data_IF_066310527708
#
_entry.id   IF_066310527708
#
_cell.length_a   1.000
_cell.length_b   1.000
_cell.length_c   1.000
_cell.angle_alpha   90.00
_cell.angle_beta   90.00
_cell.angle_gamma   90.00
#
_symmetry.space_group_name_H-M   'P 1'
#
loop_
_entity.id
_entity.type
_entity.pdbx_description
1 polymer ?
#
# COMPACT_ATOMS: atom_id res chain seq x y z
N UNK A 1 18.35 20.27 -11.22
CA UNK A 1 18.71 18.70 -12.47
C UNK A 1 17.38 18.00 -12.28
N UNK A 2 18.24 17.29 -13.47
CA UNK A 2 16.55 15.82 -13.83
C UNK A 2 17.43 14.98 -13.74
N UNK A 3 16.60 13.54 -13.49
CA UNK A 3 16.87 12.52 -13.48
C UNK A 3 16.03 11.67 -14.15
N UNK A 4 15.68 10.03 -14.24
CA UNK A 4 15.29 9.52 -14.38
C UNK A 4 15.40 8.30 -13.39
N UNK A 5 13.88 7.68 -13.11
CA UNK A 5 14.22 6.08 -12.67
C UNK A 5 13.46 5.10 -13.37
N UNK A 6 13.34 3.68 -13.61
CA UNK A 6 12.64 3.08 -13.66
C UNK A 6 12.07 1.73 -11.80
N UNK A 7 10.91 1.17 -11.71
CA UNK A 7 10.96 0.73 -10.73
C UNK A 7 9.91 -0.58 -11.01
N UNK A 8 10.25 -1.22 -10.92
CA UNK A 8 9.32 -2.84 -10.97
C UNK A 8 8.24 -2.68 -9.69
N UNK A 9 7.56 -3.64 -9.78
CA UNK A 9 6.18 -3.79 -8.65
C UNK A 9 6.96 -3.72 -7.38
N UNK A 10 7.82 -4.61 -7.05
CA UNK A 10 9.01 -4.71 -5.58
C UNK A 10 9.18 -3.29 -5.43
N UNK A 11 10.20 -3.33 -6.31
CA UNK A 11 11.23 -1.75 -5.84
C UNK A 11 9.91 -0.90 -5.42
N UNK A 12 8.93 -0.67 -5.87
CA UNK A 12 8.42 0.24 -5.30
C UNK A 12 7.51 -0.06 -4.55
N UNK A 13 7.05 -1.25 -4.11
CA UNK A 13 6.11 -1.24 -2.98
C UNK A 13 7.65 -1.29 -1.86
N UNK A 14 8.97 -1.88 -1.69
CA UNK A 14 9.98 -1.49 -1.00
C UNK A 14 10.39 0.65 -0.72
N UNK A 15 10.27 0.97 -1.75
CA UNK A 15 10.43 2.66 -1.80
C UNK A 15 9.02 3.30 -0.77
N UNK A 16 7.77 2.70 -1.41
CA UNK A 16 6.55 3.04 -0.72
C UNK A 16 6.78 3.25 0.80
N UNK A 17 6.77 2.00 1.18
CA UNK A 17 7.29 1.43 2.88
C UNK A 17 8.42 2.21 3.17
N UNK A 18 9.27 2.47 2.61
CA UNK A 18 10.00 3.40 3.09
C UNK A 18 9.64 5.18 3.32
N UNK A 19 9.12 5.48 2.64
CA UNK A 19 8.00 6.44 2.53
C UNK A 19 7.48 6.64 3.49
N UNK A 20 6.61 5.74 3.63
CA UNK A 20 5.57 5.10 4.48
C UNK A 20 6.19 5.21 6.55
N UNK A 21 7.28 4.50 6.60
CA UNK A 21 8.29 4.87 7.75
C UNK A 21 8.79 5.77 8.17
N UNK A 22 8.76 7.07 7.29
CA UNK A 22 9.40 8.02 7.20
C UNK A 22 8.20 9.24 7.47
N UNK A 23 7.17 9.16 7.30
CA UNK A 23 6.11 9.99 7.43
C UNK A 23 6.24 10.66 9.02
N UNK A 24 5.77 11.64 9.68
CA UNK A 24 6.15 12.16 10.60
C UNK A 24 4.76 11.46 11.67
N UNK A 25 3.72 11.45 11.20
CA UNK A 25 2.56 10.71 11.85
C UNK A 25 2.43 9.37 11.93
N UNK A 26 3.34 8.43 11.47
CA UNK A 26 3.78 7.33 11.76
C UNK A 26 4.67 7.37 12.48
N UNK A 27 6.13 8.22 12.54
CA UNK A 27 6.92 8.41 13.54
C UNK A 27 6.51 8.63 15.23
N UNK A 28 5.48 9.53 15.56
CA UNK A 28 4.99 9.86 16.18
C UNK A 28 4.37 8.91 16.78
N UNK A 29 3.63 8.22 16.25
CA UNK A 29 2.34 7.39 16.73
C UNK A 29 3.72 5.86 16.43
N UNK A 30 4.28 5.58 16.49
CA UNK A 30 5.46 4.52 16.82
C UNK A 30 6.50 5.11 18.35
N UNK A 31 6.60 6.18 18.34
CA UNK A 31 7.16 6.55 19.69
C UNK A 31 5.79 7.13 20.91
N UNK A 32 4.62 6.96 20.23
CA UNK A 32 3.88 7.28 21.26
C UNK A 32 2.56 7.05 20.84
N UNK A 33 1.85 6.36 20.73
CA UNK A 33 0.72 5.99 19.90
C UNK A 33 0.74 4.78 19.71
N UNK A 34 -0.61 4.13 19.10
CA UNK A 34 -0.60 3.04 18.39
C UNK A 34 -0.52 3.19 16.95
N UNK A 35 -0.11 1.76 16.04
CA UNK A 35 0.47 2.02 14.78
C UNK A 35 -0.34 0.45 14.56
N UNK A 36 -1.43 0.59 13.70
CA UNK A 36 -1.61 -1.16 13.05
C UNK A 36 -1.81 -0.88 11.65
N UNK A 37 -0.93 -2.05 11.44
CA UNK A 37 -0.56 -2.25 9.88
C UNK A 37 -1.34 -3.62 9.63
N UNK A 38 -2.66 -3.54 8.26
CA UNK A 38 -3.24 -4.36 7.96
C UNK A 38 -2.46 -5.35 7.12
N UNK A 39 -2.79 -6.50 6.82
CA UNK A 39 -2.23 -7.23 5.97
C UNK A 39 -2.28 -6.74 4.50
N UNK A 40 -1.53 -6.85 3.30
CA UNK A 40 -1.57 -6.48 2.17
C UNK A 40 -0.30 -6.87 1.66
N UNK A 41 -0.43 -6.28 0.05
CA UNK A 41 1.12 -6.72 -0.64
C UNK A 41 1.91 -5.61 -0.23
N UNK A 42 1.84 -4.84 -0.62
CA UNK A 42 2.18 -3.25 -0.10
C UNK A 42 3.00 -3.19 2.00
N UNK A 43 1.82 -3.37 2.14
CA UNK A 43 2.03 -3.27 3.84
C UNK A 43 3.19 -4.54 4.21
N UNK A 44 3.38 -5.71 3.80
CA UNK A 44 4.02 -6.33 4.26
C UNK A 44 5.26 -5.90 4.22
N UNK A 45 6.16 -4.96 3.10
CA UNK A 45 7.20 -3.82 3.30
C UNK A 45 7.07 -3.33 4.43
N UNK A 46 5.86 -2.67 4.74
CA UNK A 46 6.09 -1.73 5.67
C UNK A 46 6.00 -2.28 6.84
N UNK A 47 6.07 -3.62 7.04
CA UNK A 47 6.21 -4.09 8.56
C UNK A 47 7.33 -4.18 8.38
N UNK A 48 8.22 -4.62 7.38
CA UNK A 48 9.68 -5.15 7.32
C UNK A 48 10.27 -3.88 7.67
N UNK A 49 10.14 -2.55 6.88
CA UNK A 49 10.91 -1.34 7.70
C UNK A 49 10.75 -0.27 8.91
N UNK A 50 9.17 -0.55 9.05
CA UNK A 50 8.72 -0.29 10.70
C UNK A 50 9.61 -1.59 11.93
N UNK A 51 9.72 -2.84 11.40
CA UNK A 51 10.18 -3.79 12.29
C UNK A 51 11.83 -3.67 12.45
N UNK A 52 12.38 -3.47 11.24
CA UNK A 52 14.15 -3.40 10.71
C UNK A 52 14.55 -4.74 10.36
N UNK A 53 13.54 -5.93 10.01
CA UNK A 53 13.60 -7.44 9.51
C UNK A 53 12.76 -8.02 8.70
N UNK A 54 13.18 -9.10 8.32
CA UNK A 54 12.36 -9.35 6.70
C UNK A 54 11.38 -10.10 7.57
N UNK A 55 10.18 -10.69 6.87
CA UNK A 55 9.25 -11.71 7.08
C UNK A 55 8.71 -12.62 5.65
N UNK A 56 7.91 -13.20 5.96
CA UNK A 56 7.44 -14.10 5.12
C UNK A 56 6.17 -13.44 4.28
N UNK A 57 6.55 -12.60 3.69
CA UNK A 57 5.73 -11.36 2.68
C UNK A 57 4.19 -12.26 2.30
N UNK A 58 4.73 -13.25 1.70
CA UNK A 58 3.40 -14.03 1.12
C UNK A 58 2.53 -14.62 1.85
N UNK A 59 2.50 -14.54 3.29
CA UNK A 59 2.18 -14.76 4.44
C UNK A 59 1.39 -13.87 5.09
N UNK A 60 1.79 -12.54 4.78
CA UNK A 60 1.09 -11.40 5.18
C UNK A 60 0.48 -11.05 4.10
N UNK A 61 -0.66 -11.02 3.71
CA UNK A 61 -1.46 -10.71 2.48
C UNK A 61 -2.78 -11.43 2.53
N UNK A 62 -4.05 -10.31 2.07
CA UNK A 62 -5.05 -10.51 2.04
C UNK A 62 -5.56 -9.33 0.77
N UNK A 63 -6.88 -9.69 -0.07
CA UNK A 63 -6.91 -8.94 -0.76
C UNK A 63 -6.20 -8.97 -2.30
N UNK A 64 -5.93 -9.80 -2.41
CA UNK A 64 -5.17 -9.80 -3.66
C UNK A 64 -5.35 -10.33 -5.33
N UNK A 65 -4.84 -10.06 -6.17
CA UNK A 65 -5.66 -10.09 -8.01
C UNK A 65 -4.50 -11.16 -8.01
N UNK A 66 -4.91 -12.23 -8.77
CA UNK A 66 -3.86 -13.22 -9.39
C UNK A 66 -4.57 -13.57 -10.81
N UNK A 67 -3.72 -13.95 -11.91
CA UNK A 67 -4.24 -14.28 -13.59
C UNK A 67 -5.50 -15.43 -12.98
N UNK A 68 -6.41 -15.47 -13.90
CA UNK A 68 -7.36 -16.86 -13.43
C UNK A 68 -7.22 -18.27 -13.07
N UNK A 69 -5.85 -18.72 -14.21
CA UNK A 69 -5.32 -19.76 -14.30
C UNK A 69 -4.04 -19.97 -13.36
N UNK A 70 -4.02 -19.34 -12.36
CA UNK A 70 -2.67 -19.74 -11.51
C UNK A 70 -3.10 -20.49 -9.98
N UNK A 71 -3.20 -21.26 -9.90
CA UNK A 71 -3.34 -21.90 -8.81
C UNK A 71 -2.45 -21.35 -6.94
N UNK A 72 -3.68 -20.44 -6.24
CA UNK A 72 -2.81 -19.74 -5.56
C UNK A 72 -2.30 -20.34 -4.21
N UNK A 73 -2.66 -21.54 -4.42
CA UNK A 73 -1.84 -22.74 -3.19
C UNK A 73 -0.55 -22.73 -3.54
N UNK A 74 0.10 -22.53 -4.36
CA UNK A 74 1.18 -22.84 -5.10
C UNK A 74 1.87 -22.29 -4.88
N UNK A 75 1.62 -20.57 -4.24
CA UNK A 75 2.61 -19.90 -4.21
C UNK A 75 2.14 -18.70 -2.83
N UNK A 76 1.05 -19.32 -2.23
CA UNK A 76 1.22 -18.74 -1.31
C UNK A 76 0.76 -19.56 0.10
N UNK A 77 1.27 -19.61 1.57
CA UNK A 77 1.05 -20.78 2.32
C UNK A 77 -0.19 -20.65 2.82
N UNK A 78 -0.30 -21.67 3.38
CA UNK A 78 -1.95 -21.77 4.48
C UNK A 78 -1.82 -21.03 5.29
N UNK A 79 -0.32 -21.17 6.41
CA UNK A 79 -0.29 -20.61 7.47
C UNK A 79 -0.27 -19.13 7.54
N UNK A 80 -1.24 -18.32 7.94
CA UNK A 80 -0.83 -16.67 7.72
C UNK A 80 -0.27 -16.31 8.69
N UNK A 81 0.68 -14.69 8.87
CA UNK A 81 1.12 -14.48 9.90
C UNK A 81 -0.09 -13.31 10.64
N UNK A 82 0.36 -13.10 11.74
CA UNK A 82 -1.07 -12.44 12.46
C UNK A 82 -0.52 -10.76 12.56
N UNK A 83 -1.56 -9.84 12.32
CA UNK A 83 -2.00 -8.50 12.25
C UNK A 83 -0.74 -8.05 12.77
N UNK A 84 0.15 -6.88 12.34
CA UNK A 84 1.08 -6.39 13.47
C UNK A 84 0.11 -5.30 13.91
N UNK A 85 0.42 -5.26 14.77
CA UNK A 85 -0.32 -3.91 16.19
C UNK A 85 0.90 -3.25 17.03
N UNK A 86 1.54 -1.85 16.99
CA UNK A 86 1.86 -2.07 17.57
C UNK A 86 1.69 -0.85 18.38
N UNK A 87 2.17 -0.54 19.64
CA UNK A 87 2.13 0.38 20.72
C UNK A 87 3.38 0.89 21.55
N UNK A 88 3.59 2.30 20.92
CA UNK A 88 4.63 2.83 21.74
C UNK A 88 6.10 2.19 20.94
N UNK A 89 5.97 1.41 19.91
CA UNK A 89 6.93 0.62 18.93
C UNK A 89 6.87 -0.23 18.86
N UNK A 90 6.44 -1.20 20.45
CA UNK A 90 6.35 -2.51 20.86
C UNK A 90 5.12 -3.51 19.71
N UNK A 91 5.13 -4.48 19.38
CA UNK A 91 4.56 -5.53 18.82
C UNK A 91 3.18 -5.89 20.16
N UNK A 92 2.00 -5.55 20.30
CA UNK A 92 1.04 -6.14 21.18
C UNK A 92 0.26 -7.58 20.41
N UNK A 93 0.39 -8.64 20.78
CA UNK A 93 0.10 -9.71 20.29
C UNK A 93 -1.31 -10.27 20.46
N UNK A 94 -1.70 -9.27 21.47
CA UNK A 94 -3.11 -9.61 21.88
C UNK A 94 -4.19 -8.66 20.69
N UNK A 95 -3.68 -8.19 19.70
CA UNK A 95 -4.40 -7.45 19.39
C UNK A 95 -4.23 -7.49 17.62
N UNK A 96 -5.33 -7.17 16.84
CA UNK A 96 -5.96 -7.77 15.74
C UNK A 96 -5.73 -6.32 14.83
N UNK A 97 -5.87 -5.97 13.77
CA UNK A 97 -6.51 -5.04 12.46
C UNK A 97 -7.69 -4.55 12.81
N UNK A 98 -8.72 -5.56 13.78
CA UNK A 98 -10.19 -5.15 14.21
C UNK A 98 -10.34 -4.51 15.50
N UNK A 99 -9.48 -5.29 16.76
CA UNK A 99 -9.10 -5.23 18.01
C UNK A 99 -8.75 -3.70 18.21
N UNK A 100 -7.35 -3.77 17.49
CA UNK A 100 -6.65 -2.49 17.44
C UNK A 100 -7.38 -1.23 16.57
N UNK A 101 -8.00 -1.36 15.76
CA UNK A 101 -8.85 -0.12 14.68
C UNK A 101 -10.01 0.47 16.29
N UNK A 102 -10.56 -0.76 17.50
CA UNK A 102 -11.25 0.05 18.29
C UNK A 102 -10.39 1.03 19.51
N UNK A 103 -9.19 0.55 19.49
CA UNK A 103 -7.97 0.84 20.47
C UNK A 103 -7.76 2.54 20.20
N UNK A 104 -7.68 2.93 19.16
CA UNK A 104 -7.03 3.88 18.26
C UNK A 104 -7.58 5.39 19.32
N UNK A 105 -7.14 6.40 18.83
CA UNK A 105 -6.89 6.98 19.08
C UNK A 105 -6.59 8.71 18.46
N UNK A 106 -6.84 9.63 18.70
CA UNK A 106 -6.25 10.94 17.80
C UNK A 106 -4.61 10.97 18.50
N UNK A 107 -3.91 10.81 16.78
CA UNK A 107 -3.20 10.81 16.63
C UNK A 107 -2.07 9.24 16.56
N UNK A 108 -2.80 8.02 16.39
CA UNK A 108 -2.72 7.15 16.01
C UNK A 108 -2.71 6.79 14.46
N UNK A 109 -2.30 5.67 14.00
CA UNK A 109 -1.83 5.35 12.25
C UNK A 109 -2.84 4.21 12.57
N UNK A 110 -3.90 4.11 11.49
CA UNK A 110 -4.01 2.87 10.53
C UNK A 110 -3.43 2.43 9.55
N UNK A 111 -2.77 1.70 8.52
CA UNK A 111 -1.76 1.37 7.63
C UNK A 111 -2.84 0.47 6.88
N UNK A 112 -3.59 0.92 5.73
CA UNK A 112 -3.90 -0.10 4.93
C UNK A 112 -3.65 0.05 3.30
N UNK A 113 -3.02 -1.19 2.35
CA UNK A 113 -3.33 -0.98 0.97
C UNK A 113 -4.29 -1.39 0.44
N UNK A 114 -4.32 -0.40 -0.44
CA UNK A 114 -5.71 -0.15 -1.65
C UNK A 114 -5.48 -1.46 -2.97
N UNK A 115 -6.21 -1.55 -4.15
CA UNK A 115 -6.45 -2.04 -5.27
C UNK A 115 -6.77 -1.28 -6.37
N UNK A 116 -7.08 -0.23 -6.15
CA UNK A 116 -6.90 0.73 -7.21
C UNK A 116 -6.87 2.45 -6.72
N UNK A 117 -6.43 3.26 -7.61
CA UNK A 117 -5.85 4.80 -7.31
C UNK A 117 -6.32 5.67 -8.04
N UNK A 118 -7.47 6.65 -7.65
CA UNK A 118 -7.96 7.64 -8.83
C UNK A 118 -7.08 8.67 -8.17
N UNK A 119 -5.61 8.84 -8.50
CA UNK A 119 -4.89 10.32 -7.80
C UNK A 119 -5.65 11.40 -7.60
N UNK A 120 -5.82 11.77 -8.94
CA UNK A 120 -6.46 13.26 -8.94
C UNK A 120 -7.62 13.34 -8.21
N UNK A 121 -8.52 12.91 -7.81
CA UNK A 121 -9.23 12.54 -6.94
C UNK A 121 -8.96 12.86 -5.37
N UNK A 122 -7.52 11.98 -5.07
CA UNK A 122 -7.11 11.48 -3.93
C UNK A 122 -7.96 10.77 -3.28
N UNK A 123 -8.13 9.24 -3.98
CA UNK A 123 -9.30 8.49 -3.94
C UNK A 123 -8.40 7.24 -4.07
N UNK A 124 -8.67 5.99 -3.06
CA UNK A 124 -8.16 5.01 -3.35
C UNK A 124 -9.30 4.18 -3.18
N UNK A 125 -9.15 2.70 -3.78
CA UNK A 125 -10.14 1.83 -4.11
C UNK A 125 -9.77 0.28 -3.26
N UNK A 126 -10.90 -0.21 -2.37
CA UNK A 126 -9.96 -1.59 -2.04
C UNK A 126 -11.43 -2.18 -2.09
N UNK A 127 -11.26 -3.35 -3.32
CA UNK A 127 -11.99 -4.81 -3.79
C UNK A 127 -12.51 -5.58 -2.78
N UNK A 128 -13.43 -5.52 -2.72
CA UNK A 128 -14.59 -6.38 -1.86
C UNK A 128 -14.75 -8.04 -2.16
N UNK A 129 -14.56 -9.02 -2.23
CA UNK A 129 -14.49 -10.10 -2.80
C UNK A 129 -15.72 -10.78 -2.29
N UNK A 130 -16.75 -10.13 -1.12
CA UNK A 130 -17.62 -11.38 -0.77
C UNK A 130 -19.07 -10.25 -0.34
N UNK A 131 -19.87 -10.78 -0.15
CA UNK A 131 -21.01 -9.88 0.66
C UNK A 131 -20.95 -9.96 1.91
N UNK A 132 -21.55 -8.98 2.62
CA UNK A 132 -21.21 -8.72 4.17
C UNK A 132 -21.18 -7.47 4.66
N UNK A 133 -20.10 -7.11 5.22
CA UNK A 133 -20.14 -5.85 6.56
C UNK A 133 -19.10 -4.40 5.43
N UNK A 134 -18.72 -4.84 4.38
CA UNK A 134 -17.80 -4.80 3.19
C UNK A 134 -16.26 -5.05 3.64
N UNK A 135 -16.38 -6.24 4.04
CA UNK A 135 -14.73 -6.76 3.96
C UNK A 135 -13.85 -6.35 5.28
N UNK A 136 -12.91 -5.89 5.08
CA UNK A 136 -12.01 -5.47 6.36
C UNK A 136 -11.94 -4.05 6.65
N UNK A 137 -11.91 -3.41 5.57
CA UNK A 137 -12.09 -1.95 5.26
C UNK A 137 -13.73 -1.65 5.87
N UNK A 138 -15.00 -2.05 5.21
CA UNK A 138 -15.93 -1.65 6.04
C UNK A 138 -16.00 -1.80 7.61
N UNK A 139 -15.38 -2.65 8.21
CA UNK A 139 -15.28 -3.29 9.38
C UNK A 139 -14.26 -2.09 10.46
N UNK A 140 -13.68 -1.56 9.65
CA UNK A 140 -12.11 -0.90 10.43
C UNK A 140 -12.70 0.69 10.07
N UNK A 141 -13.07 1.30 9.12
CA UNK A 141 -13.42 2.85 8.85
C UNK A 141 -14.47 3.35 9.84
N UNK A 142 -15.31 2.35 10.65
CA UNK A 142 -16.14 3.06 11.42
C UNK A 142 -14.83 3.73 12.85
N UNK A 143 -14.53 2.67 13.38
CA UNK A 143 -13.47 2.97 14.78
C UNK A 143 -12.52 4.01 13.77
N UNK A 144 -11.83 3.91 12.87
CA UNK A 144 -10.84 4.93 12.26
C UNK A 144 -11.03 6.62 12.56
N UNK A 145 -12.75 6.45 12.02
CA UNK A 145 -12.88 7.57 11.45
C UNK A 145 -13.58 8.36 13.42
N UNK A 146 -14.44 7.40 13.97
CA UNK A 146 -14.70 7.75 14.75
C UNK A 146 -14.09 8.01 16.00
N UNK A 147 -12.83 7.54 16.43
CA UNK A 147 -11.91 7.92 16.66
C UNK A 147 -10.62 9.11 16.26
N UNK A 148 -10.72 9.53 15.28
CA UNK A 148 -9.90 10.38 15.05
C UNK A 148 -8.45 10.15 14.47
N UNK A 149 -8.19 8.96 14.23
CA UNK A 149 -6.80 8.45 13.90
C UNK A 149 -6.69 8.15 12.27
N UNK A 150 -5.22 8.47 12.01
CA UNK A 150 -4.99 8.97 10.95
C UNK A 150 -4.64 7.28 10.11
N UNK A 151 -5.59 7.30 8.89
CA UNK A 151 -5.68 6.37 7.79
C UNK A 151 -4.40 6.76 6.88
N UNK A 152 -2.95 5.70 6.67
CA UNK A 152 -2.18 5.87 5.71
C UNK A 152 -2.41 4.49 4.44
N UNK A 153 -2.53 5.10 4.04
CA UNK A 153 -2.72 4.26 2.26
C UNK A 153 -1.57 4.07 1.33
N UNK A 154 -0.81 3.21 1.66
CA UNK A 154 0.10 2.70 0.62
C UNK A 154 -0.40 2.62 -0.62
N UNK A 155 -0.03 2.62 -1.58
CA UNK A 155 -0.88 2.23 -2.81
C UNK A 155 0.34 2.36 -3.88
N UNK A 156 0.53 1.74 -4.64
CA UNK A 156 1.54 2.01 -5.94
C UNK A 156 0.94 2.91 -7.09
N UNK A 157 1.73 3.46 -7.99
CA UNK A 157 0.99 4.28 -8.88
C UNK A 157 0.56 2.61 -10.38
N UNK A 158 0.77 1.73 -9.74
CA UNK A 158 0.15 0.53 -10.76
C UNK A 158 -0.95 0.30 -10.62
N UNK A 159 -1.39 0.72 -9.90
CA UNK A 159 -3.13 0.50 -9.53
C UNK A 159 -3.67 1.90 -9.86
N UNK A 160 -3.15 2.69 -10.95
CA UNK A 160 -4.04 3.82 -11.13
C UNK A 160 -5.17 3.19 -12.38
N UNK A 161 -5.89 3.62 -12.01
CA UNK A 161 -7.54 3.58 -12.74
C UNK A 161 -7.86 4.33 -14.04
N UNK A 162 -8.22 4.40 -15.21
CA UNK A 162 -8.40 5.18 -15.89
C UNK A 162 -9.87 5.66 -15.49
N UNK A 163 -10.72 5.85 -14.96
CA UNK A 163 -12.10 6.16 -14.96
C UNK A 163 -12.28 6.70 -13.34
N UNK A 164 -13.22 7.69 -13.08
CA UNK A 164 -14.06 8.39 -12.22
C UNK A 164 -14.11 7.22 -10.99
N UNK A 165 -13.44 7.01 -9.75
CA UNK A 165 -13.80 5.94 -9.04
C UNK A 165 -15.26 5.99 -8.51
N UNK A 166 -15.52 7.05 -8.19
CA UNK A 166 -17.41 6.98 -7.93
C UNK A 166 -18.20 6.95 -9.29
N UNK A 167 -17.79 7.32 -10.30
CA UNK A 167 -18.97 6.37 -11.42
C UNK A 167 -18.59 5.16 -11.40
N UNK A 168 -17.20 4.65 -11.49
CA UNK A 168 -17.57 3.54 -11.28
C UNK A 168 -18.15 2.48 -9.91
N UNK A 169 -18.08 3.23 -9.25
CA UNK A 169 -19.25 2.79 -7.87
C UNK A 169 -20.58 2.81 -8.38
N UNK A 170 -20.99 3.95 -9.17
CA UNK A 170 -22.63 3.98 -9.55
C UNK A 170 -22.77 2.97 -10.30
N UNK A 171 -21.90 2.77 -11.03
CA UNK A 171 -22.40 1.55 -12.38
C UNK A 171 -22.23 0.17 -10.96
N UNK A 172 -21.50 0.42 -10.38
CA UNK A 172 -21.55 -1.41 -9.67
C UNK A 172 -22.65 -1.80 -8.92
N UNK A 173 -23.63 -0.78 -8.82
CA UNK A 173 -24.49 -0.58 -8.25
C UNK A 173 -25.91 -0.89 -8.51
N UNK A 174 -25.80 -0.74 -9.85
CA UNK A 174 -26.99 -0.91 -10.85
C UNK A 174 -27.03 -2.58 -11.47
N UNK A 175 -26.27 -3.36 -10.89
CA UNK A 175 -26.19 -4.93 -11.82
C UNK A 175 -26.69 -5.83 -10.80
N UNK A 176 -28.33 -6.41 -10.91
CA UNK A 176 -28.41 -7.70 -10.10
C UNK A 176 -28.20 -9.14 -10.77
N UNK A 177 -27.87 -8.69 -12.42
CA UNK A 177 -27.53 -10.14 -13.03
C UNK A 177 -26.02 -10.29 -13.57
N UNK A 178 -25.23 -11.03 -13.10
CA UNK A 178 -24.05 -10.88 -12.73
C UNK A 178 -23.58 -12.22 -13.99
N UNK A 179 -22.85 -12.05 -14.72
CA UNK A 179 -22.19 -12.83 -15.76
C UNK A 179 -20.80 -13.54 -15.28
N UNK A 180 -20.11 -13.37 -14.24
CA UNK A 180 -19.43 -13.86 -13.42
C UNK A 180 -19.52 -13.13 -12.29
N UNK A 181 -18.27 -13.55 -11.13
CA UNK A 181 -17.88 -12.61 -9.79
C UNK A 181 -17.73 -11.15 -10.04
N UNK A 182 -18.07 -10.45 -9.68
CA UNK A 182 -17.79 -8.95 -9.83
C UNK A 182 -17.59 -8.32 -8.46
N UNK A 183 -16.36 -8.28 -8.48
CA UNK A 183 -16.00 -7.95 -6.90
C UNK A 183 -16.78 -6.52 -6.67
N UNK A 184 -16.67 -5.95 -5.72
CA UNK A 184 -17.47 -4.62 -5.46
C UNK A 184 -16.49 -3.88 -4.47
N UNK A 185 -16.50 -2.37 -4.68
CA UNK A 185 -15.15 -1.59 -4.61
C UNK A 185 -15.60 -0.41 -3.28
N UNK A 186 -14.95 -0.30 -2.54
CA UNK A 186 -14.89 0.67 -1.40
C UNK A 186 -13.60 1.50 -1.60
N UNK A 187 -14.46 2.87 -1.70
CA UNK A 187 -13.53 4.37 -1.79
C UNK A 187 -13.31 4.67 -0.58
N UNK A 188 -12.10 5.38 -0.41
CA UNK A 188 -11.35 5.29 0.85
C UNK A 188 -10.62 6.79 0.60
N UNK A 189 -10.30 7.59 1.14
CA UNK A 189 -9.51 8.34 1.33
C UNK A 189 -8.83 8.78 2.67
N UNK A 190 -7.76 9.34 2.84
CA UNK A 190 -6.85 9.04 3.79
C UNK A 190 -4.91 9.84 3.03
N UNK A 191 -4.08 9.60 3.80
CA UNK A 191 -2.69 9.75 3.62
C UNK A 191 -2.54 8.63 2.42
N UNK A 192 -2.66 9.09 1.45
CA UNK A 192 -2.41 8.40 0.23
C UNK A 192 -0.29 8.13 -0.28
N UNK A 193 -0.10 7.25 0.07
CA UNK A 193 1.69 7.06 0.02
C UNK A 193 1.96 6.35 -1.56
N UNK A 194 2.19 6.60 -2.81
CA UNK A 194 2.70 6.31 -3.89
C UNK A 194 4.11 6.39 -3.60
N UNK A 195 4.70 6.05 -4.92
CA UNK A 195 6.45 6.14 -5.37
C UNK A 195 6.42 7.78 -5.33
N UNK A 196 5.55 8.71 -5.99
CA UNK A 196 5.67 9.89 -5.77
C UNK A 196 5.85 10.48 -4.50
N UNK A 197 4.72 10.36 -3.55
CA UNK A 197 5.14 10.74 -2.26
C UNK A 197 5.76 10.44 -1.48
N UNK A 198 6.47 8.59 -1.45
CA UNK A 198 7.48 8.42 -1.05
C UNK A 198 8.82 8.92 -0.70
N UNK A 199 9.03 9.31 -1.96
CA UNK A 199 10.41 10.31 -2.69
C UNK A 199 10.35 11.72 -1.92
N UNK A 200 8.98 12.28 -2.38
CA UNK A 200 8.98 13.62 -1.73
C UNK A 200 8.87 14.01 0.10
N UNK A 201 8.61 12.83 0.15
CA UNK A 201 8.76 12.86 2.46
C UNK A 201 10.32 12.55 2.51
N UNK A 202 11.09 11.21 1.59
CA UNK A 202 12.25 11.30 1.81
C UNK A 202 13.28 12.30 1.44
N UNK A 203 12.99 12.87 0.78
CA UNK A 203 13.54 14.09 -0.32
C UNK A 203 12.85 15.34 -0.24
N UNK A 204 12.99 15.97 1.35
CA UNK A 204 11.94 17.83 0.91
C UNK A 204 12.86 18.69 -0.10
N UNK A 205 12.21 18.98 -1.11
CA UNK A 205 12.21 20.02 -2.33
C UNK A 205 12.34 19.45 -3.55
N UNK A 206 12.52 17.82 -3.24
CA UNK A 206 12.43 16.88 -4.50
C UNK A 206 10.66 17.20 -5.43
N UNK A 207 10.97 17.47 -6.82
CA UNK A 207 9.73 17.25 -7.42
C UNK A 207 9.67 16.18 -8.05
N UNK A 208 8.38 14.98 -8.13
CA UNK A 208 8.61 13.97 -8.84
C UNK A 208 7.15 13.88 -9.91
N UNK A 209 7.31 13.23 -11.32
CA UNK A 209 5.95 13.35 -12.23
C UNK A 209 6.48 12.11 -12.71
N UNK A 210 5.38 11.45 -12.64
CA UNK A 210 4.74 10.09 -13.08
C UNK A 210 4.73 9.99 -14.80
N UNK A 211 5.33 9.62 -15.81
CA UNK A 211 5.41 10.00 -17.01
C UNK A 211 4.83 8.85 -17.58
N UNK A 212 5.47 7.53 -17.30
CA UNK A 212 4.98 6.01 -17.97
C UNK A 212 5.04 4.88 -16.77
N UNK A 213 4.36 4.37 -17.67
CA UNK A 213 3.98 2.91 -16.92
C UNK A 213 4.14 1.77 -18.16
N UNK A 214 4.40 0.36 -17.32
CA UNK A 214 5.04 -0.86 -18.09
C UNK A 214 5.83 -0.94 -18.89
N UNK A 215 6.06 -2.49 -19.20
CA UNK A 215 7.40 -2.39 -20.08
C UNK A 215 7.61 -3.97 -20.04
N UNK A 216 8.60 -4.68 -20.15
CA UNK A 216 8.97 -5.86 -20.83
C UNK A 216 10.00 -6.46 -19.89
N UNK A 217 10.22 -7.88 -19.57
CA UNK A 217 11.38 -8.57 -18.63
C UNK A 217 11.02 -8.32 -17.13
N UNK A 218 10.17 -7.88 -16.66
CA UNK A 218 9.92 -8.31 -15.36
C UNK A 218 9.10 -6.91 -14.87
N UNK A 219 9.48 -6.14 -16.11
CA UNK A 219 8.68 -4.60 -15.97
C UNK A 219 7.23 -4.24 -16.01
N UNK A 220 6.27 -5.44 -16.56
CA UNK A 220 4.83 -4.67 -17.13
C UNK A 220 3.92 -4.13 -16.27
N UNK A 221 4.63 -3.83 -14.75
CA UNK A 221 3.61 -2.63 -14.18
C UNK A 221 4.26 -1.75 -13.36
N UNK A 222 5.45 -2.00 -14.18
CA UNK A 222 6.84 -0.63 -13.75
C UNK A 222 5.88 0.61 -13.66
N UNK A 223 6.98 1.65 -12.91
CA UNK A 223 6.66 2.91 -13.29
C UNK A 223 7.69 3.94 -13.05
N UNK A 224 7.86 4.98 -14.64
CA UNK A 224 9.03 5.20 -14.53
C UNK A 224 8.60 6.85 -14.31
N UNK A 225 9.58 7.30 -13.33
CA UNK A 225 9.16 8.54 -12.53
C UNK A 225 10.76 9.64 -13.02
N UNK A 226 9.95 11.08 -13.72
CA UNK A 226 11.01 11.78 -13.24
C UNK A 226 11.48 13.11 -12.06
N UNK A 227 12.64 12.52 -11.79
CA UNK A 227 13.01 13.66 -10.68
C UNK A 227 13.60 14.72 -11.37
N UNK A 228 12.70 16.20 -10.27
CA UNK A 228 13.43 17.07 -10.56
C UNK A 228 13.49 18.00 -9.70
N UNK A 229 14.48 18.75 -9.15
CA UNK A 229 15.23 19.55 -7.76
C UNK A 229 16.49 19.55 -7.64
N UNK A 230 17.22 20.06 -6.57
CA UNK A 230 18.75 20.71 -6.50
C UNK A 230 19.61 19.06 -6.82
N UNK A 231 20.63 19.55 -7.40
CA UNK A 231 21.40 18.45 -7.70
C UNK A 231 21.94 17.42 -6.69
N UNK A 232 22.34 18.05 -5.43
CA UNK A 232 22.54 17.18 -4.38
C UNK A 232 21.56 16.29 -3.67
N UNK A 233 20.26 16.34 -4.07
CA UNK A 233 18.90 15.85 -3.70
C UNK A 233 18.93 15.17 -4.53
N UNK A 234 18.97 14.95 -5.60
CA UNK A 234 18.54 14.40 -6.49
C UNK A 234 19.52 12.85 -6.98
N UNK A 235 20.58 13.09 -6.86
CA UNK A 235 21.90 12.65 -6.54
C UNK A 235 21.15 11.52 -5.43
N UNK A 236 21.28 12.15 -3.77
CA UNK A 236 21.17 11.04 -2.92
C UNK A 236 19.57 10.13 -2.99
N UNK A 237 18.88 10.96 -3.78
CA UNK A 237 17.50 10.49 -4.21
C UNK A 237 17.52 8.95 -5.27
N UNK A 238 18.63 9.03 -6.02
CA UNK A 238 19.16 8.37 -6.99
C UNK A 238 19.30 7.35 -6.10
N UNK A 239 20.94 7.12 -5.40
CA UNK A 239 21.41 6.19 -4.99
C UNK A 239 20.47 5.75 -3.88
N UNK A 240 19.36 6.35 -3.32
CA UNK A 240 18.56 5.25 -2.53
C UNK A 240 18.02 4.19 -3.64
N UNK A 241 17.54 5.08 -4.52
CA UNK A 241 16.32 4.19 -5.76
C UNK A 241 17.60 3.00 -6.76
N UNK A 242 18.94 3.39 -6.50
CA UNK A 242 19.54 2.12 -6.76
C UNK A 242 19.75 0.93 -5.87
N UNK A 243 20.02 1.52 -4.47
CA UNK A 243 19.85 0.49 -3.35
C UNK A 243 18.88 -1.12 -3.49
N UNK A 244 18.00 -0.24 -4.03
CA UNK A 244 16.43 -0.70 -4.09
C UNK A 244 16.02 -1.75 -4.97
N UNK A 245 16.88 -0.97 -6.24
CA UNK A 245 17.00 -2.31 -7.57
C UNK A 245 17.52 -3.45 -7.27
N UNK A 246 16.80 -3.83 -7.95
CA UNK A 246 16.83 -5.71 -7.62
C UNK A 246 16.24 -6.32 -6.47
N UNK A 247 15.01 -4.92 -5.79
CA UNK A 247 14.17 -6.46 -4.95
C UNK A 247 13.48 -7.32 -5.56
N UNK A 248 13.58 -8.41 -5.09
CA UNK A 248 12.86 -9.55 -5.42
C UNK A 248 11.59 -9.78 -5.74
N UNK A 249 10.75 -9.80 -6.46
CA UNK A 249 9.62 -10.08 -6.75
C UNK A 249 8.68 -10.90 -5.90
N UNK A 250 7.57 -10.05 -5.24
CA UNK A 250 6.94 -10.62 -4.28
C UNK A 250 6.53 -12.02 -4.03
N UNK A 251 6.36 -12.81 -4.90
CA UNK A 251 6.33 -13.96 -4.72
C UNK A 251 7.73 -14.66 -5.72
N UNK A 252 8.54 -15.72 -5.43
CA UNK A 252 9.08 -16.72 -6.40
C UNK A 252 8.64 -16.77 -7.45
N UNK A 253 9.10 -16.71 -8.66
CA UNK A 253 8.55 -16.80 -9.91
C UNK A 253 9.00 -18.68 -9.87
N UNK A 254 7.85 -19.30 -10.14
CA UNK A 254 7.84 -20.84 -10.15
C UNK A 254 8.88 -21.19 -11.09
N UNK A 255 9.61 -22.12 -10.82
CA UNK A 255 10.78 -22.80 -11.37
C UNK A 255 9.58 -23.91 -12.68
#
# INVERSE_FOLDING_TARGET
MQANVVLTVSESKRLIAKGVAALDCVKRALQKGIVVISTGTTNAYVVEEVLGKTIEKPAYVTGRTTPAKVRQSDYFPRERLRDVVLRDGEIVEELDRYSGAKELKAGDVFIKGANALNYDRKIAGVTIGGPGTGGTVGAVMGPIISRRAKLVLPVGLEKLIAHDILEILNVLSEGDELANHVPTLYPVTGTIVTEIEALETLFPGLQVLHVASGGVLGAEASVRLLLCGDGEVVTEALKLVESIQGEPPFLPMAQ
#
